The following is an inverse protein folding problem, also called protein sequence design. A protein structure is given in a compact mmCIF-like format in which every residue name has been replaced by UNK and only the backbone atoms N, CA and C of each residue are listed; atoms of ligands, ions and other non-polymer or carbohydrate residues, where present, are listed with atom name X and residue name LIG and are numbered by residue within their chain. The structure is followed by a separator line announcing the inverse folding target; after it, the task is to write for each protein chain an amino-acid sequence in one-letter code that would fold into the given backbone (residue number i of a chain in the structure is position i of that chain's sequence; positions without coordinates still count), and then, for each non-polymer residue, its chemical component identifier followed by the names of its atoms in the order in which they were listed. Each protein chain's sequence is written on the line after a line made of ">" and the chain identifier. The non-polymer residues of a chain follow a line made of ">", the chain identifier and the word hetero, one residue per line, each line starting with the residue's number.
data_IF_661427377591
#
_entry.id   IF_661427377591
#
_cell.length_a   1.000
_cell.length_b   1.000
_cell.length_c   1.000
_cell.angle_alpha   90.00
_cell.angle_beta   90.00
_cell.angle_gamma   90.00
#
_symmetry.space_group_name_H-M   'P 1'
#
loop_
_entity.id
_entity.type
_entity.pdbx_description
1 polymer ?
#
# COMPACT_ATOMS: atom_id res chain seq x y z
N UNK A 1 68.44 7.37 -8.15
CA UNK A 1 68.18 7.77 -9.13
C UNK A 1 67.29 6.62 -9.31
N UNK A 2 65.76 6.57 -10.22
CA UNK A 2 65.13 7.61 -10.37
C UNK A 2 63.46 8.11 -10.16
N UNK A 3 63.12 8.43 -10.40
CA UNK A 3 61.69 8.68 -10.64
C UNK A 3 60.92 8.11 -11.66
N UNK A 4 59.62 7.28 -12.30
CA UNK A 4 58.32 8.44 -11.67
C UNK A 4 57.12 6.74 -11.39
N UNK A 5 55.94 7.13 -11.84
CA UNK A 5 55.24 8.08 -12.13
C UNK A 5 53.64 7.61 -11.59
N UNK A 6 52.83 8.89 -11.77
CA UNK A 6 51.11 8.10 -11.46
C UNK A 6 50.63 7.70 -12.46
N UNK A 7 49.19 7.00 -12.23
CA UNK A 7 48.21 6.79 -13.18
C UNK A 7 47.32 6.50 -12.33
N UNK A 8 46.16 7.33 -12.59
CA UNK A 8 44.95 7.40 -11.96
C UNK A 8 43.61 6.43 -13.34
N UNK A 9 43.01 4.90 -12.72
CA UNK A 9 42.10 5.08 -13.37
C UNK A 9 40.57 4.72 -12.62
N UNK A 10 39.68 5.97 -12.76
CA UNK A 10 38.48 5.29 -12.29
C UNK A 10 37.62 3.85 -12.62
N UNK A 11 37.74 3.24 -11.89
CA UNK A 11 36.43 2.13 -12.63
C UNK A 11 35.74 1.78 -11.10
N UNK A 12 34.48 1.82 -12.36
CA UNK A 12 32.93 2.23 -11.38
C UNK A 12 32.89 0.46 -10.77
N UNK A 13 32.91 0.18 -10.00
CA UNK A 13 32.45 -1.49 -9.78
C UNK A 13 31.40 -1.35 -9.09
N UNK A 14 30.09 -1.75 -9.60
CA UNK A 14 28.89 -1.85 -9.95
C UNK A 14 28.65 -3.54 -9.06
N UNK A 15 29.05 -3.50 -7.43
CA UNK A 15 28.53 -4.21 -6.35
C UNK A 15 27.24 -4.84 -6.12
N UNK A 16 26.83 -5.61 -6.88
CA UNK A 16 25.56 -6.19 -5.98
C UNK A 16 25.83 -7.43 -5.19
N UNK A 17 25.50 -6.50 -3.53
CA UNK A 17 25.86 -7.21 -2.51
C UNK A 17 24.48 -7.49 -2.10
N UNK A 18 24.18 -8.92 -2.16
CA UNK A 18 22.86 -9.73 -1.79
C UNK A 18 22.92 -9.80 -0.29
N UNK A 19 22.52 -8.69 0.73
CA UNK A 19 22.38 -8.00 1.88
C UNK A 19 21.96 -9.29 3.00
N UNK A 20 23.18 -9.89 3.88
CA UNK A 20 22.18 -11.04 4.78
C UNK A 20 21.06 -11.43 5.40
N UNK A 21 20.47 -11.88 5.62
CA UNK A 21 19.08 -12.08 6.51
C UNK A 21 19.36 -11.02 7.69
N UNK A 22 19.02 -10.44 7.86
CA UNK A 22 18.87 -9.64 9.61
C UNK A 22 17.76 -8.39 9.70
N UNK A 23 16.75 -9.00 9.90
CA UNK A 23 15.62 -7.85 10.77
C UNK A 23 14.43 -9.03 11.49
N UNK A 24 15.08 -8.23 13.11
CA UNK A 24 14.75 -6.97 13.54
C UNK A 24 13.55 -6.39 13.40
N UNK A 25 12.67 -6.33 14.57
CA UNK A 25 11.11 -6.01 14.67
C UNK A 25 10.87 -5.01 13.51
N UNK A 26 10.08 -5.64 12.91
CA UNK A 26 9.25 -4.38 11.59
C UNK A 26 8.75 -3.77 12.20
N UNK A 27 9.44 -2.28 12.25
CA UNK A 27 8.89 -0.88 12.67
C UNK A 27 8.07 -0.68 11.03
N UNK A 28 6.69 -1.13 11.20
CA UNK A 28 5.92 -0.75 10.06
C UNK A 28 5.58 0.68 9.96
N UNK A 29 6.39 1.09 9.06
CA UNK A 29 6.29 2.35 9.22
C UNK A 29 6.30 2.57 7.39
N UNK A 30 4.56 2.55 7.27
CA UNK A 30 4.16 1.98 5.80
C UNK A 30 4.56 3.06 5.28
N UNK A 31 4.79 3.18 4.01
CA UNK A 31 5.10 3.78 2.56
C UNK A 31 4.05 4.80 2.91
N UNK A 32 4.75 5.93 1.91
CA UNK A 32 4.30 7.18 1.84
C UNK A 32 3.00 7.15 0.85
N UNK A 33 1.77 7.56 1.58
CA UNK A 33 0.68 7.77 0.60
C UNK A 33 0.56 8.22 -0.43
N UNK A 34 1.45 9.23 -0.31
CA UNK A 34 1.49 10.35 -1.43
C UNK A 34 2.77 10.01 -2.87
N UNK A 35 2.70 10.20 -4.31
CA UNK A 35 3.66 9.26 -5.14
C UNK A 35 2.64 8.11 -5.93
N UNK A 36 2.02 7.29 -5.07
CA UNK A 36 1.30 6.21 -5.98
C UNK A 36 0.52 6.82 -6.87
N UNK A 37 0.93 6.61 -8.32
CA UNK A 37 0.34 6.05 -9.38
C UNK A 37 -0.15 5.54 -10.40
N UNK A 38 0.95 4.67 -10.98
CA UNK A 38 1.01 3.37 -11.48
C UNK A 38 0.37 1.80 -10.43
N UNK A 39 0.46 1.20 -11.37
CA UNK A 39 0.14 -0.57 -11.16
C UNK A 39 1.76 -0.68 -9.55
N UNK A 40 2.34 -0.65 -10.15
CA UNK A 40 3.48 -1.22 -9.23
C UNK A 40 3.60 -0.23 -7.77
N UNK A 41 3.31 1.16 -8.13
CA UNK A 41 3.54 1.89 -6.65
C UNK A 41 2.24 1.55 -5.98
N UNK A 42 0.93 0.89 -6.34
CA UNK A 42 -0.16 0.43 -5.62
C UNK A 42 0.36 -0.88 -5.07
N UNK A 43 0.70 -1.95 -5.70
CA UNK A 43 0.99 -3.04 -5.77
C UNK A 43 2.08 -2.68 -4.41
N UNK A 44 3.03 -2.48 -4.69
CA UNK A 44 4.98 -1.58 -3.52
C UNK A 44 3.97 -1.06 -2.28
N UNK A 45 2.99 -0.39 -2.62
CA UNK A 45 2.11 -0.01 -1.33
C UNK A 45 1.72 -0.70 -0.32
N UNK A 46 1.09 -1.91 -0.85
CA UNK A 46 0.27 -2.79 -0.46
C UNK A 46 1.74 -3.58 0.20
N UNK A 47 2.60 -3.81 -0.03
CA UNK A 47 3.68 -4.65 -0.05
C UNK A 47 4.30 -3.94 1.47
N UNK A 48 4.05 -2.95 1.52
CA UNK A 48 4.84 -1.88 2.87
C UNK A 48 4.13 -2.39 3.86
N UNK A 49 2.98 -2.79 3.79
CA UNK A 49 2.10 -3.45 5.40
C UNK A 49 2.19 -5.02 4.98
N UNK A 50 2.99 -5.57 4.18
CA UNK A 50 3.29 -6.74 4.12
C UNK A 50 2.44 -7.78 3.68
N UNK A 51 1.82 -7.37 2.79
CA UNK A 51 0.73 -7.89 1.95
C UNK A 51 1.36 -8.41 0.18
N UNK A 52 0.75 -9.81 0.45
CA UNK A 52 1.44 -10.24 -0.88
C UNK A 52 0.21 -10.33 -1.82
N UNK A 53 -0.04 -9.61 -3.18
CA UNK A 53 -0.79 -9.33 -3.64
C UNK A 53 -0.71 -10.09 -5.38
N UNK A 54 -1.99 -10.23 -5.75
CA UNK A 54 -2.23 -10.35 -7.42
C UNK A 54 -1.45 -9.16 -7.92
N UNK A 55 -0.73 -9.52 -9.09
CA UNK A 55 0.14 -8.18 -9.66
C UNK A 55 -0.75 -7.03 -10.44
N UNK A 56 -1.95 -7.64 -10.88
CA UNK A 56 -3.18 -6.69 -11.49
C UNK A 56 -4.31 -6.50 -10.11
N UNK A 57 -4.89 -5.44 -10.43
CA UNK A 57 -6.22 -4.87 -10.03
C UNK A 57 -7.35 -5.45 -10.35
N UNK A 58 -7.97 -6.81 -9.71
CA UNK A 58 -9.23 -7.32 -9.91
C UNK A 58 -10.30 -6.68 -10.28
N UNK A 59 -10.35 -5.37 -9.61
CA UNK A 59 -11.64 -4.30 -10.14
C UNK A 59 -10.90 -3.25 -9.76
N UNK A 60 -11.44 -2.18 -11.01
CA UNK A 60 -10.71 -0.38 -10.58
C UNK A 60 -12.40 0.09 -10.85
N UNK A 61 -13.01 0.93 -9.64
CA UNK A 61 -13.91 1.79 -9.66
C UNK A 61 -13.77 2.76 -9.44
N UNK A 62 -14.50 3.97 -10.16
CA UNK A 62 -14.15 5.12 -9.58
C UNK A 62 -15.50 5.77 -9.10
N UNK A 63 -15.35 6.57 -7.64
CA UNK A 63 -16.60 6.76 -6.93
C UNK A 63 -16.42 8.02 -6.61
N UNK A 64 -16.97 8.62 -6.33
CA UNK A 64 -17.12 10.10 -5.20
C UNK A 64 -17.79 10.20 -3.73
N UNK A 65 -16.84 10.62 -2.92
CA UNK A 65 -17.00 10.33 -1.73
C UNK A 65 -17.99 11.40 -1.14
N UNK A 66 -18.81 11.51 -0.27
CA UNK A 66 -20.43 11.98 -0.33
C UNK A 66 -19.75 13.46 0.14
N UNK A 67 -20.87 13.96 -0.18
CA UNK A 67 -20.61 15.64 0.32
C UNK A 67 -21.31 15.50 1.87
N UNK A 68 -21.78 15.15 2.19
CA UNK A 68 -22.33 15.07 3.72
C UNK A 68 -21.95 13.67 4.18
N UNK A 69 -22.07 13.05 5.43
CA UNK A 69 -21.82 11.60 5.87
C UNK A 69 -22.31 11.59 7.10
N UNK A 70 -23.46 10.46 6.55
CA UNK A 70 -24.51 10.25 7.44
C UNK A 70 -23.95 9.27 9.01
N UNK A 71 -25.03 8.42 9.27
CA UNK A 71 -24.76 7.55 10.56
C UNK A 71 -24.63 5.86 10.16
N UNK A 72 -24.58 5.72 8.38
CA UNK A 72 -24.15 4.58 7.64
C UNK A 72 -22.96 4.68 7.55
N UNK A 73 -22.53 6.05 6.87
CA UNK A 73 -20.90 6.26 6.77
C UNK A 73 -20.22 6.18 8.03
N UNK A 74 -20.50 6.55 9.14
CA UNK A 74 -19.67 6.46 10.21
C UNK A 74 -18.75 5.60 10.79
N UNK A 75 -19.21 4.05 10.17
CA UNK A 75 -18.22 2.78 10.63
C UNK A 75 -17.29 3.45 9.73
N UNK A 76 -16.87 3.38 8.50
CA UNK A 76 -16.23 3.39 7.13
C UNK A 76 -15.28 4.66 7.59
N UNK A 77 -15.76 5.80 7.98
CA UNK A 77 -14.80 7.23 8.63
C UNK A 77 -14.06 6.76 10.04
N UNK A 78 -14.94 5.95 10.82
CA UNK A 78 -13.91 5.06 11.58
C UNK A 78 -12.13 4.69 11.67
N UNK A 79 -13.34 3.47 10.59
CA UNK A 79 -12.05 2.34 10.16
C UNK A 79 -10.87 3.50 9.35
N UNK A 80 -11.23 4.46 8.22
CA UNK A 80 -10.49 5.31 8.08
C UNK A 80 -9.13 5.96 8.56
N UNK A 81 -9.98 6.44 9.93
CA UNK A 81 -9.18 7.61 10.61
C UNK A 81 -8.11 6.59 11.66
N UNK A 82 -8.68 5.38 11.64
CA UNK A 82 -8.01 4.47 12.75
C UNK A 82 -6.60 4.46 12.20
N UNK A 83 -6.77 3.98 10.58
CA UNK A 83 -5.49 4.09 9.88
C UNK A 83 -4.75 5.38 9.79
N UNK A 84 -4.97 6.45 10.35
CA UNK A 84 -4.52 7.87 10.27
C UNK A 84 -4.99 8.44 8.60
N UNK A 85 -5.96 7.73 7.65
CA UNK A 85 -6.67 8.69 6.66
C UNK A 85 -7.98 9.23 7.40
N UNK A 86 -8.07 10.90 6.56
CA UNK A 86 -9.07 11.27 6.41
C UNK A 86 -10.01 11.98 5.48
N UNK A 87 -10.58 11.17 5.44
CA UNK A 87 -11.94 11.39 3.97
C UNK A 87 -12.74 12.43 3.75
N UNK A 88 -12.92 13.03 5.20
CA UNK A 88 -13.63 14.44 5.53
C UNK A 88 -12.94 15.13 4.60
N UNK A 89 -11.72 15.69 4.29
CA UNK A 89 -11.00 15.93 3.25
C UNK A 89 -11.24 15.83 2.04
N UNK A 90 -11.68 14.93 1.72
CA UNK A 90 -12.41 14.34 0.22
C UNK A 90 -13.61 14.92 -0.34
N UNK A 91 -14.61 15.14 0.70
CA UNK A 91 -16.09 15.10 0.34
C UNK A 91 -16.05 16.02 -0.86
N UNK A 92 -17.37 15.44 -1.96
CA UNK A 92 -17.61 15.78 -2.88
C UNK A 92 -16.53 15.19 -4.10
N UNK A 93 -15.52 14.56 -3.63
CA UNK A 93 -13.98 14.70 -4.91
C UNK A 93 -14.30 13.01 -5.35
N UNK A 94 -14.29 12.93 -6.41
CA UNK A 94 -14.32 11.76 -7.25
C UNK A 94 -12.79 11.19 -7.05
N UNK A 95 -12.95 9.66 -6.79
CA UNK A 95 -11.57 9.06 -6.49
C UNK A 95 -11.61 7.69 -7.11
N UNK A 96 -10.89 6.84 -7.30
CA UNK A 96 -11.01 5.71 -7.67
C UNK A 96 -10.68 4.94 -6.84
N UNK A 97 -11.11 3.70 -6.58
CA UNK A 97 -11.01 2.15 -5.63
C UNK A 97 -10.63 1.30 -6.32
N UNK A 98 -9.34 1.09 -6.05
CA UNK A 98 -8.38 -0.23 -6.86
C UNK A 98 -8.35 -1.61 -5.88
N UNK A 99 -9.01 -2.94 -6.53
CA UNK A 99 -9.34 -4.06 -5.47
C UNK A 99 -8.00 -4.63 -6.06
N UNK A 100 -7.24 -5.25 -5.28
CA UNK A 100 -6.25 -6.12 -5.39
C UNK A 100 -6.72 -7.79 -4.18
N UNK A 101 -6.15 -9.36 -5.17
CA UNK A 101 -6.61 -10.16 -4.55
C UNK A 101 -5.04 -10.02 -3.41
N UNK A 102 -5.33 -10.72 -2.30
CA UNK A 102 -4.40 -11.09 -1.29
C UNK A 102 -3.99 -12.78 -1.35
N UNK A 103 -2.93 -12.89 -1.41
CA UNK A 103 -2.52 -14.40 -1.44
C UNK A 103 -1.72 -15.02 -0.37
N UNK A 104 -1.40 -14.11 0.39
CA UNK A 104 -0.88 -14.49 2.10
C UNK A 104 -1.82 -13.97 3.30
N UNK A 105 -2.85 -14.04 3.37
CA UNK A 105 -3.73 -13.89 4.51
C UNK A 105 -3.97 -14.68 5.31
N UNK A 106 -3.50 -14.13 6.32
CA UNK A 106 -2.81 -15.31 7.94
C UNK A 106 -3.59 -16.20 7.89
N UNK A 107 -4.69 -16.18 8.36
CA UNK A 107 -6.33 -17.19 8.56
C UNK A 107 -6.14 -18.48 7.36
N UNK A 108 -5.60 -17.95 6.06
CA UNK A 108 -5.62 -18.81 5.51
C UNK A 108 -6.16 -19.21 4.12
N UNK A 109 -7.17 -17.84 4.42
CA UNK A 109 -8.69 -17.62 3.86
C UNK A 109 -8.41 -16.66 2.42
N UNK A 110 -9.05 -17.62 1.39
CA UNK A 110 -9.12 -17.35 -0.34
C UNK A 110 -10.11 -16.40 -0.62
N UNK A 111 -9.97 -15.26 -1.48
CA UNK A 111 -10.84 -14.59 -2.24
C UNK A 111 -10.82 -13.68 -1.32
N UNK A 112 -10.34 -12.80 -0.28
CA UNK A 112 -9.75 -11.98 0.63
C UNK A 112 -9.24 -10.88 -0.56
N UNK A 113 -9.55 -8.98 -0.16
CA UNK A 113 -9.13 -8.32 -1.29
C UNK A 113 -8.50 -7.38 -0.12
N UNK A 114 -7.62 -6.48 -0.96
CA UNK A 114 -7.37 -5.19 -0.42
C UNK A 114 -7.52 -4.39 -1.72
N UNK A 115 -8.35 -3.22 -1.00
CA UNK A 115 -9.08 -2.11 -1.14
C UNK A 115 -7.99 -0.85 -1.26
N UNK A 116 -7.55 0.03 -1.76
CA UNK A 116 -6.90 1.08 -1.91
C UNK A 116 -8.01 2.45 -2.68
N UNK A 117 -8.29 3.53 -1.86
CA UNK A 117 -8.70 4.85 -2.46
C UNK A 117 -7.96 5.65 -2.67
N UNK A 118 -7.76 6.03 -3.81
CA UNK A 118 -6.61 6.70 -4.42
C UNK A 118 -7.33 8.21 -5.28
N UNK A 119 -6.87 9.55 -4.39
CA UNK A 119 -7.56 10.75 -5.19
C UNK A 119 -6.22 11.15 -5.77
N UNK A 120 -6.04 11.59 -7.15
CA UNK A 120 -4.82 11.77 -7.89
C UNK A 120 -4.17 10.96 -7.84
N UNK A 121 -2.73 11.08 -6.66
CA UNK A 121 -1.59 10.62 -6.87
C UNK A 121 -1.56 10.06 -5.11
N UNK A 122 -2.15 10.10 -4.66
CA UNK A 122 -2.08 9.42 -3.17
C UNK A 122 -3.37 8.95 -2.63
N UNK A 123 -2.99 7.73 -1.88
CA UNK A 123 -3.89 6.78 -1.28
C UNK A 123 -4.47 8.03 0.09
N UNK A 124 -5.59 7.78 0.01
CA UNK A 124 -6.74 8.50 0.94
C UNK A 124 -7.61 7.79 1.95
N UNK A 125 -7.18 6.08 1.54
CA UNK A 125 -8.25 5.08 2.61
C UNK A 125 -7.51 3.50 1.74
N UNK A 126 -7.82 3.32 2.32
CA UNK A 126 -8.08 1.33 2.06
C UNK A 126 -8.04 0.58 2.91
N UNK A 127 -8.96 -0.35 2.90
CA UNK A 127 -9.61 -1.72 3.38
C UNK A 127 -8.89 -3.07 3.10
N UNK A 128 -8.72 -3.95 4.25
CA UNK A 128 -8.69 -5.67 3.48
C UNK A 128 -10.65 -5.88 3.99
N UNK A 129 -10.80 -6.74 2.76
CA UNK A 129 -12.03 -7.19 3.42
C UNK A 129 -12.66 -8.80 2.43
N UNK A 130 -12.57 -9.55 3.06
CA UNK A 130 -13.68 -10.76 2.65
C UNK A 130 -15.05 -10.40 2.30
N UNK A 131 -15.41 -10.90 0.76
CA UNK A 131 -16.72 -11.33 0.46
C UNK A 131 -17.93 -12.68 1.43
N UNK A 132 -16.88 -13.31 1.63
CA UNK A 132 -17.74 -14.56 2.10
C UNK A 132 -18.92 -14.21 3.38
N UNK A 133 -19.72 -15.16 3.19
CA UNK A 133 -21.07 -15.13 4.37
C UNK A 133 -20.65 -14.53 5.45
N UNK A 134 -19.88 -15.31 6.34
CA UNK A 134 -19.34 -14.65 7.36
C UNK A 134 -17.86 -13.93 7.28
N UNK A 135 -17.57 -13.16 6.15
CA UNK A 135 -16.43 -11.86 5.62
C UNK A 135 -16.42 -10.92 6.65
N UNK A 136 -15.53 -10.27 6.40
CA UNK A 136 -14.91 -9.13 7.11
C UNK A 136 -14.25 -8.01 6.43
N UNK A 137 -13.96 -6.65 7.68
CA UNK A 137 -13.16 -5.37 6.77
C UNK A 137 -12.54 -5.14 7.83
N UNK A 138 -11.52 -4.43 7.64
CA UNK A 138 -10.19 -4.11 8.67
C UNK A 138 -9.46 -2.98 8.24
N UNK A 139 -8.55 -2.72 8.37
CA UNK A 139 -7.57 -1.65 7.80
C UNK A 139 -6.51 -2.76 7.03
N UNK A 140 -5.54 -1.82 6.55
CA UNK A 140 -4.43 -1.77 6.00
C UNK A 140 -3.11 -2.78 6.72
N UNK A 141 -3.30 -2.50 7.70
CA UNK A 141 -2.39 -3.42 8.52
C UNK A 141 -2.50 -4.82 8.92
N UNK A 142 -1.72 -5.36 8.82
CA UNK A 142 -1.43 -7.14 8.96
C UNK A 142 -1.82 -7.72 9.89
N UNK A 143 -2.81 -8.89 10.24
CA UNK A 143 -3.72 -8.85 11.62
C UNK A 143 -2.55 -9.57 11.96
N UNK A 144 -1.78 -9.65 13.58
CA UNK A 144 -1.19 -10.34 14.18
C UNK A 144 -1.97 -11.55 15.04
#
# INVERSE_FOLDING_TARGET
>A
MGAAAVLVLCGVAVAAVAGLRASGAVVSTSASPKGVKSNDDRVAYLESYGWTVDPEAVSVEELVIPEEFDDTYTQYLALQSAQGFDLTKYAGKRVKRFAYTITNYPSGETGVQAGLLVYKNTVIGGEVLSSQMDGFIHGLELPS
#
